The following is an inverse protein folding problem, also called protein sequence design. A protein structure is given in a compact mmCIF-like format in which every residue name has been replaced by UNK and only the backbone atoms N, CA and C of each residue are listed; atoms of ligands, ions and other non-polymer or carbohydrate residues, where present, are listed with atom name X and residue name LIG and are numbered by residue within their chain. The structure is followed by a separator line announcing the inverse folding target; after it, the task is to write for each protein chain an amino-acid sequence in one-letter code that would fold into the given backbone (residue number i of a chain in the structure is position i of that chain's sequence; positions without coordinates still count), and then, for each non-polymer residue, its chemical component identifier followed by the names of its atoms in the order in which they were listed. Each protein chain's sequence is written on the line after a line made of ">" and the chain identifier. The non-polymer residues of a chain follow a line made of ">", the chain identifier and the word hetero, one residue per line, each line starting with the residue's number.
data_IF_991463193835
#
_entry.id   IF_991463193835
#
_cell.length_a   1.000
_cell.length_b   1.000
_cell.length_c   1.000
_cell.angle_alpha   90.00
_cell.angle_beta   90.00
_cell.angle_gamma   90.00
#
_symmetry.space_group_name_H-M   'P 1'
#
loop_
_entity.id
_entity.type
_entity.pdbx_description
1 polymer ?
#
# COMPACT_ATOMS: atom_id res chain seq x y z
N UNK A 1 -3.72 3.31 -19.42
CA UNK A 1 -4.38 2.86 -17.87
C UNK A 1 -3.82 2.63 -16.61
N UNK A 2 -2.31 2.54 -16.41
CA UNK A 2 -1.65 2.64 -15.19
C UNK A 2 -1.43 4.00 -15.08
N UNK A 3 -0.96 4.81 -15.48
CA UNK A 3 -0.81 6.27 -15.09
C UNK A 3 -2.61 6.75 -14.63
N UNK A 4 -3.14 6.79 -15.46
CA UNK A 4 -4.51 7.38 -15.29
C UNK A 4 -4.70 7.18 -13.91
N UNK A 5 -4.89 5.30 -13.19
CA UNK A 5 -5.15 5.11 -12.37
C UNK A 5 -4.42 5.77 -10.71
N UNK A 6 -3.25 5.47 -11.29
CA UNK A 6 -2.38 5.86 -10.69
C UNK A 6 -2.29 7.84 -9.73
N UNK A 7 -2.80 8.33 -10.82
CA UNK A 7 -3.11 10.03 -11.04
C UNK A 7 -4.50 10.17 -10.15
N UNK A 8 -5.31 9.36 -10.47
CA UNK A 8 -6.67 9.23 -9.61
C UNK A 8 -6.73 8.52 -7.90
N UNK A 9 -5.65 7.62 -7.97
CA UNK A 9 -5.89 6.70 -6.35
C UNK A 9 -4.64 7.78 -5.44
N UNK A 10 -4.02 8.63 -5.93
CA UNK A 10 -2.83 9.33 -5.08
C UNK A 10 -3.54 10.40 -4.29
N UNK A 11 -4.45 11.15 -4.36
CA UNK A 11 -4.89 11.82 -3.41
C UNK A 11 -5.75 11.14 -2.22
N UNK A 12 -6.29 10.12 -2.71
CA UNK A 12 -7.11 9.41 -1.61
C UNK A 12 -5.81 8.66 -0.84
N UNK A 13 -4.86 7.76 -1.43
CA UNK A 13 -3.80 7.33 -0.52
C UNK A 13 -3.02 8.31 0.53
N UNK A 14 -2.87 9.85 0.08
CA UNK A 14 -2.41 10.41 0.75
C UNK A 14 -2.95 10.97 1.86
N UNK A 15 -4.52 11.17 2.29
CA UNK A 15 -5.34 11.21 3.18
C UNK A 15 -5.16 10.27 3.76
N UNK A 16 -5.46 9.30 3.51
CA UNK A 16 -5.44 7.86 4.43
C UNK A 16 -4.33 7.83 4.95
N UNK A 17 -3.46 8.01 4.22
CA UNK A 17 -1.54 7.63 5.28
C UNK A 17 -1.43 8.95 5.96
N UNK A 18 -2.22 10.63 6.57
CA UNK A 18 -2.16 11.63 6.71
C UNK A 18 -3.09 11.32 8.07
N UNK A 19 -4.44 10.85 7.89
CA UNK A 19 -5.61 11.01 8.83
C UNK A 19 -5.56 9.67 9.49
N UNK A 20 -5.02 8.62 9.71
CA UNK A 20 -4.82 7.12 10.21
C UNK A 20 -3.55 7.13 10.61
N UNK A 21 -3.41 7.73 12.09
CA UNK A 21 -2.76 7.69 13.08
C UNK A 21 -1.75 6.00 13.11
N UNK A 22 -0.70 5.89 13.42
CA UNK A 22 0.12 4.99 13.39
C UNK A 22 -0.12 3.53 11.82
N UNK A 23 -0.30 3.98 10.90
CA UNK A 23 -0.59 3.64 9.71
C UNK A 23 0.86 3.24 9.40
N UNK A 24 1.89 1.98 9.57
CA UNK A 24 3.14 1.71 9.13
C UNK A 24 3.64 0.16 8.61
N UNK A 25 4.39 0.16 7.45
CA UNK A 25 5.04 -0.95 6.98
C UNK A 25 3.69 -1.29 6.11
N UNK A 26 3.62 -2.52 5.65
CA UNK A 26 2.35 -2.81 4.38
C UNK A 26 1.17 -2.20 4.83
N UNK A 27 0.66 -1.87 4.06
CA UNK A 27 -0.57 -1.36 3.89
C UNK A 27 -1.52 -1.90 2.86
N UNK A 28 -2.70 -3.13 3.04
CA UNK A 28 -4.00 -2.95 1.70
C UNK A 28 -4.38 -2.10 1.97
N UNK A 29 -4.69 -2.01 0.45
CA UNK A 29 -6.38 -0.90 0.28
C UNK A 29 -6.95 -1.32 -0.11
N UNK A 30 -8.14 -1.99 -0.31
CA UNK A 30 -9.44 -2.37 -1.41
C UNK A 30 -10.36 -1.25 -1.46
N UNK A 31 -10.54 -1.27 -3.07
CA UNK A 31 -11.22 0.08 -3.46
C UNK A 31 -11.64 -0.67 -4.64
N UNK A 32 -12.95 0.29 -5.31
CA UNK A 32 -13.82 0.46 -6.35
C UNK A 32 -13.17 1.81 -7.30
N UNK A 33 -12.50 1.76 -8.06
CA UNK A 33 -12.74 2.79 -9.48
C UNK A 33 -13.41 2.80 -9.82
N UNK A 34 -14.60 4.09 -9.89
CA UNK A 34 -15.80 4.08 -10.60
C UNK A 34 -15.40 4.75 -12.32
N UNK A 35 -16.77 4.85 -13.15
CA UNK A 35 -16.49 5.43 -14.60
C UNK A 35 -15.60 6.80 -14.31
N UNK A 36 -16.55 7.45 -13.07
CA UNK A 36 -16.07 8.61 -13.32
C UNK A 36 -14.29 9.29 -12.82
N UNK A 37 -13.49 8.29 -12.49
CA UNK A 37 -12.53 8.03 -11.66
C UNK A 37 -12.17 8.26 -9.85
N UNK A 38 -13.33 8.03 -9.69
CA UNK A 38 -14.16 8.36 -7.91
C UNK A 38 -13.46 6.81 -7.90
N UNK A 39 -13.04 7.21 -6.51
CA UNK A 39 -12.42 5.89 -5.68
C UNK A 39 -13.69 5.67 -4.43
N UNK A 40 -13.87 4.81 -4.37
CA UNK A 40 -14.53 3.87 -2.92
C UNK A 40 -13.79 2.66 -2.35
N UNK A 41 -13.25 4.04 -1.19
CA UNK A 41 -12.36 2.84 -0.30
C UNK A 41 -13.74 1.54 0.72
N UNK A 42 -13.06 0.66 -0.06
CA UNK A 42 -13.81 -0.29 0.78
C UNK A 42 -13.20 -1.17 2.01
N UNK A 43 -11.89 -1.27 2.03
CA UNK A 43 -11.39 -1.66 3.38
C UNK A 43 -9.75 -1.31 3.32
N UNK A 44 -8.96 -0.89 4.61
CA UNK A 44 -7.43 -0.97 4.70
C UNK A 44 -7.43 -1.84 5.51
N UNK A 45 -6.46 -2.60 5.26
CA UNK A 45 -5.74 -3.94 5.92
C UNK A 45 -3.83 -2.95 6.71
N UNK A 46 -3.86 -2.82 7.85
CA UNK A 46 -3.32 -2.59 8.28
C UNK A 46 -1.86 -3.49 8.54
N UNK A 47 -2.29 -4.69 7.86
CA UNK A 47 -1.18 -5.99 7.90
C UNK A 47 -0.95 -6.57 6.13
N UNK A 48 -0.25 -7.69 6.30
CA UNK A 48 -0.25 -8.37 5.26
C UNK A 48 -1.41 -8.79 4.66
N UNK A 49 -1.65 -8.72 3.18
CA UNK A 49 -2.77 -9.10 2.26
C UNK A 49 -1.79 -10.44 1.48
N UNK A 50 -3.17 -10.90 0.39
CA UNK A 50 -2.44 -12.35 -0.44
C UNK A 50 -1.61 -11.35 -1.66
N UNK A 51 -1.81 -10.19 -1.48
CA UNK A 51 -1.08 -9.55 -2.63
C UNK A 51 0.16 -9.64 -2.31
N UNK A 52 0.57 -9.80 -1.31
CA UNK A 52 2.64 -9.86 -0.46
C UNK A 52 2.68 -10.62 -1.68
N UNK A 53 2.29 -12.11 -1.93
CA UNK A 53 3.13 -12.96 -2.56
C UNK A 53 3.11 -12.81 -3.89
N UNK A 54 2.58 -12.29 -4.37
CA UNK A 54 2.78 -11.28 -6.22
C UNK A 54 4.24 -10.50 -5.97
N UNK A 55 3.79 -9.56 -4.78
CA UNK A 55 4.48 -8.38 -4.90
C UNK A 55 6.26 -9.00 -4.67
N UNK A 56 6.42 -10.06 -3.70
CA UNK A 56 7.18 -10.98 -3.24
C UNK A 56 8.36 -11.25 -4.17
N UNK A 57 7.39 -12.30 -4.95
CA UNK A 57 8.28 -12.27 -6.26
C UNK A 57 8.13 -11.69 -7.55
N UNK A 58 7.80 -10.90 -7.48
CA UNK A 58 7.99 -9.39 -8.62
C UNK A 58 8.86 -8.27 -8.21
N UNK A 59 9.00 -8.04 -6.82
CA UNK A 59 10.52 -7.29 -6.53
C UNK A 59 11.38 -8.03 -6.47
N UNK A 60 12.68 -7.14 -7.08
CA UNK A 60 14.12 -8.30 -7.01
C UNK A 60 14.43 -7.64 -5.56
N UNK A 61 14.19 -7.46 -4.56
CA UNK A 61 14.91 -7.01 -3.04
C UNK A 61 14.05 -7.35 -2.41
N UNK A 62 14.22 -8.60 -1.01
CA UNK A 62 13.58 -9.18 -0.20
C UNK A 62 12.31 -7.89 0.61
N UNK A 63 10.99 -8.19 -0.34
CA UNK A 63 9.82 -7.39 0.21
C UNK A 63 9.88 -7.72 2.10
N UNK A 64 10.07 -8.57 2.41
CA UNK A 64 10.33 -8.40 4.20
C UNK A 64 10.69 -7.58 4.71
N UNK A 65 12.26 -7.47 4.50
CA UNK A 65 13.52 -6.59 4.76
C UNK A 65 13.01 -5.30 4.54
N UNK A 66 11.92 -4.69 2.84
CA UNK A 66 11.94 -3.21 2.92
C UNK A 66 11.00 -2.90 4.26
N UNK A 67 9.76 -3.98 4.37
CA UNK A 67 8.76 -3.61 5.33
C UNK A 67 9.68 -3.49 6.57
N UNK A 68 10.32 -3.90 7.37
CA UNK A 68 10.81 -4.50 8.52
C UNK A 68 11.65 -3.26 8.44
N UNK A 69 12.54 -2.80 7.67
CA UNK A 69 13.03 -1.59 7.74
C UNK A 69 12.08 -0.35 7.84
N UNK A 70 11.16 -0.01 7.00
CA UNK A 70 10.22 1.02 7.22
C UNK A 70 9.91 1.05 8.90
N UNK A 71 10.27 0.15 9.78
CA UNK A 71 9.78 -0.06 11.01
C UNK A 71 11.34 0.87 11.95
N UNK A 72 12.22 1.12 11.23
CA UNK A 72 12.99 1.33 12.09
C UNK A 72 14.14 0.49 12.62
N UNK A 73 13.98 -0.59 12.30
CA UNK A 73 14.80 -2.17 13.19
C UNK A 73 16.21 -1.95 12.59
N UNK A 74 16.69 -1.22 12.99
CA UNK A 74 18.15 -1.26 12.54
C UNK A 74 18.55 -2.96 13.42
N UNK A 75 19.12 -3.75 12.53
CA UNK A 75 19.91 -4.83 12.93
C UNK A 75 19.05 -5.94 12.92
N UNK A 76 18.06 -6.46 11.40
CA UNK A 76 17.66 -7.74 11.40
C UNK A 76 18.61 -8.53 11.11
N UNK A 77 19.47 -8.14 9.89
CA UNK A 77 20.45 -8.76 9.00
C UNK A 77 22.06 -8.25 9.38
#
# INVERSE_FOLDING_TARGET
>A
MFKKLYESIMPTISLIVSNITDLRGFVGIDFILKENSQISIIEINPRLTCSYVGLSKYNKNNTAVKILNSFEINNLV
#
